data_IF_009105055683
#
_entry.id   IF_009105055683
#
_cell.length_a   1.000
_cell.length_b   1.000
_cell.length_c   1.000
_cell.angle_alpha   90.00
_cell.angle_beta   90.00
_cell.angle_gamma   90.00
#
_symmetry.space_group_name_H-M   'P 1'
#
loop_
_entity.id
_entity.type
_entity.pdbx_description
1 polymer ?
#
# COMPACT_ATOMS: atom_id res chain seq x y z
N UNK A 1 -13.31 -4.87 5.31
CA UNK A 1 -11.32 -5.13 5.00
C UNK A 1 -10.88 -3.71 5.82
N UNK A 2 -9.83 -4.09 6.24
CA UNK A 2 -8.89 -3.42 6.84
C UNK A 2 -7.58 -3.00 5.87
N UNK A 3 -7.41 -1.61 5.91
CA UNK A 3 -6.17 -1.24 5.27
C UNK A 3 -5.66 -0.55 5.98
N UNK A 4 -4.21 -1.05 5.93
CA UNK A 4 -2.77 -0.45 7.02
C UNK A 4 -1.62 0.25 6.37
N UNK A 5 -0.86 1.11 6.61
CA UNK A 5 0.33 1.58 5.97
C UNK A 5 1.32 1.56 6.98
N UNK A 6 2.09 1.29 6.55
CA UNK A 6 3.31 1.70 7.07
C UNK A 6 4.70 2.52 6.87
N UNK A 7 4.86 3.56 7.02
CA UNK A 7 5.44 4.79 6.68
C UNK A 7 6.39 5.26 7.18
N UNK A 8 7.44 6.07 7.29
CA UNK A 8 8.06 7.26 8.00
C UNK A 8 7.60 8.39 7.82
N UNK A 9 6.02 8.55 7.32
CA UNK A 9 5.29 9.82 6.98
C UNK A 9 3.77 9.24 6.97
N UNK A 10 3.89 8.85 8.56
CA UNK A 10 1.74 8.34 8.24
C UNK A 10 1.37 9.05 8.61
N UNK A 11 1.29 10.91 8.40
CA UNK A 11 0.41 12.00 8.30
C UNK A 11 0.04 12.39 7.17
N UNK A 12 0.75 11.40 5.67
CA UNK A 12 0.17 11.98 4.40
C UNK A 12 -1.16 11.01 4.27
N UNK A 13 -1.44 10.22 5.14
CA UNK A 13 -2.65 9.19 4.73
C UNK A 13 -4.21 9.68 5.24
N UNK A 14 -3.99 10.11 6.09
CA UNK A 14 -5.68 10.31 6.64
C UNK A 14 -6.27 11.51 5.88
N UNK A 15 -5.67 12.59 5.14
CA UNK A 15 -6.63 13.94 4.11
C UNK A 15 -6.99 13.06 3.26
N UNK A 16 -6.04 12.04 2.83
CA UNK A 16 -6.85 11.55 1.66
C UNK A 16 -7.98 10.39 1.76
N UNK A 17 -7.55 9.32 3.03
CA UNK A 17 -8.19 8.37 3.56
C UNK A 17 -9.80 9.26 4.33
N UNK A 18 -10.02 10.08 4.70
CA UNK A 18 -10.91 10.43 5.44
C UNK A 18 -11.79 11.87 4.22
N UNK A 19 -11.61 11.94 3.31
CA UNK A 19 -11.95 12.93 2.13
C UNK A 19 -12.96 12.38 0.73
N UNK A 20 -13.78 12.86 0.82
CA UNK A 20 -14.29 12.20 -0.50
C UNK A 20 -15.15 11.14 -0.42
N UNK A 21 -15.05 9.96 -1.40
CA UNK A 21 -15.74 8.54 -1.66
C UNK A 21 -15.05 7.91 -0.32
N UNK A 22 -13.79 7.70 -0.47
CA UNK A 22 -13.08 7.33 0.57
C UNK A 22 -13.47 7.18 2.32
N UNK A 23 -13.64 8.68 2.48
CA UNK A 23 -14.08 9.08 3.37
C UNK A 23 -15.72 8.52 3.90
N UNK A 24 -16.55 8.60 2.69
CA UNK A 24 -17.72 8.14 2.91
C UNK A 24 -17.66 6.93 2.90
N UNK A 25 -17.10 5.99 2.36
CA UNK A 25 -16.93 4.51 2.63
C UNK A 25 -16.49 3.88 3.55
N UNK A 26 -15.33 4.84 4.49
CA UNK A 26 -15.17 4.40 5.68
C UNK A 26 -16.01 4.92 7.11
N UNK A 27 -16.57 5.84 6.88
CA UNK A 27 -18.01 6.47 7.94
C UNK A 27 -19.04 5.68 7.84
N UNK A 28 -19.26 4.86 6.46
CA UNK A 28 -20.12 3.56 6.34
C UNK A 28 -19.28 2.59 7.21
N UNK A 29 -18.38 2.43 7.47
CA UNK A 29 -18.28 0.94 8.32
C UNK A 29 -17.44 0.24 6.92
N UNK A 30 -17.87 0.19 5.50
CA UNK A 30 -17.20 -0.21 4.72
C UNK A 30 -15.79 -1.15 4.57
N UNK A 31 -14.81 0.05 5.28
CA UNK A 31 -13.22 -0.47 5.36
C UNK A 31 -12.80 0.63 6.31
N UNK A 32 -11.74 -0.18 7.61
CA UNK A 32 -11.17 0.86 8.50
C UNK A 32 -9.56 1.16 7.54
N UNK A 33 -8.90 2.05 8.25
CA UNK A 33 -7.71 2.38 7.91
C UNK A 33 -6.60 2.42 9.11
N UNK A 34 -5.73 2.47 9.00
CA UNK A 34 -4.81 2.22 10.15
C UNK A 34 -3.31 2.87 9.55
N UNK A 35 -2.47 3.87 9.97
CA UNK A 35 -1.25 4.29 9.47
C UNK A 35 -0.28 4.38 10.63
N UNK A 36 0.35 3.61 10.51
CA UNK A 36 1.99 2.97 11.51
C UNK A 36 3.29 3.77 10.87
N UNK A 37 3.85 4.42 11.78
CA UNK A 37 5.13 5.14 12.17
C UNK A 37 6.48 4.06 12.16
N UNK A 38 7.10 3.58 10.91
CA UNK A 38 7.75 2.96 10.82
C UNK A 38 9.00 3.19 12.12
N UNK A 39 9.34 4.50 12.42
CA UNK A 39 9.90 4.65 13.29
C UNK A 39 9.89 4.49 15.00
N UNK A 40 8.66 3.40 15.00
CA UNK A 40 8.39 2.84 16.37
C UNK A 40 8.59 1.86 16.80
N UNK A 41 9.12 1.09 15.49
CA UNK A 41 10.28 -0.06 15.57
C UNK A 41 11.68 0.40 15.45
N UNK A 42 12.30 1.58 15.73
CA UNK A 42 13.61 1.76 15.92
C UNK A 42 14.15 1.68 17.73
N UNK A 43 15.23 1.29 17.81
CA UNK A 43 15.80 1.14 18.81
C UNK A 43 17.06 2.01 19.75
N UNK A 44 17.52 3.14 18.31
CA UNK A 44 18.57 4.07 19.07
C UNK A 44 17.41 5.02 19.21
N UNK A 45 18.45 5.94 19.49
CA UNK A 45 18.06 7.32 19.97
C UNK A 45 17.33 8.28 18.97
N UNK A 46 17.62 7.89 17.73
CA UNK A 46 17.64 8.96 16.50
C UNK A 46 16.46 8.14 15.71
N UNK A 47 16.18 7.48 16.08
CA UNK A 47 14.88 6.70 15.40
C UNK A 47 15.09 6.66 13.76
N UNK A 48 16.47 6.02 13.86
CA UNK A 48 16.97 5.47 12.57
C UNK A 48 16.52 4.37 11.20
N UNK A 49 16.00 4.91 10.50
CA UNK A 49 15.26 3.74 9.64
C UNK A 49 16.46 3.50 8.25
N UNK A 50 17.23 4.25 7.67
CA UNK A 50 17.83 3.98 7.00
C UNK A 50 19.36 3.31 7.39
N UNK A 51 20.17 2.99 6.35
CA UNK A 51 21.79 2.55 6.36
C UNK A 51 21.72 3.09 5.07
N UNK A 52 23.76 2.87 5.21
CA UNK A 52 23.92 2.98 3.86
C UNK A 52 23.83 1.48 2.75
N UNK A 53 24.10 1.62 1.76
CA UNK A 53 24.28 0.57 0.73
C UNK A 53 25.45 -0.87 1.17
N UNK A 54 25.58 -1.81 0.85
CA UNK A 54 26.37 -2.53 1.42
C UNK A 54 27.20 -2.78 -0.57
N UNK A 55 28.09 -2.60 -0.15
CA UNK A 55 29.59 -2.55 -1.32
C UNK A 55 29.16 -1.12 -1.42
N UNK A 56 29.09 -0.16 -0.95
CA UNK A 56 29.16 1.29 -1.22
C UNK A 56 27.75 2.05 -2.37
N UNK A 57 27.93 3.15 -2.72
CA UNK A 57 26.79 3.36 -3.79
C UNK A 57 26.34 4.64 -3.23
N UNK A 58 25.59 5.67 -3.79
CA UNK A 58 25.14 6.95 -4.04
C UNK A 58 23.70 6.55 -2.82
N UNK A 59 23.42 7.12 -1.74
CA UNK A 59 21.92 7.03 -1.60
C UNK A 59 21.89 6.29 -0.13
N UNK A 60 20.43 6.35 0.54
CA UNK A 60 20.63 5.31 1.36
C UNK A 60 19.49 4.16 1.28
N UNK A 61 19.78 2.96 1.83
CA UNK A 61 18.60 1.92 1.67
C UNK A 61 17.64 1.93 3.11
N UNK A 62 16.44 1.80 3.78
CA UNK A 62 15.75 1.58 4.39
C UNK A 62 16.36 0.20 4.85
N UNK A 63 16.69 0.24 6.34
CA UNK A 63 16.52 -0.91 7.12
C UNK A 63 15.79 -2.16 7.16
N UNK A 64 16.25 -3.42 6.84
CA UNK A 64 15.17 -4.55 7.28
C UNK A 64 15.13 -4.89 8.76
N UNK A 65 15.07 -4.56 9.76
CA UNK A 65 14.98 -5.07 11.17
C UNK A 65 13.49 -4.28 11.48
N UNK A 66 13.75 -3.17 11.39
CA UNK A 66 12.59 -2.22 11.55
C UNK A 66 11.34 -2.24 11.05
N UNK A 67 11.57 -3.09 10.00
CA UNK A 67 10.53 -3.08 8.93
C UNK A 67 9.79 -4.11 9.25
N UNK A 68 10.68 -5.64 9.77
CA UNK A 68 10.38 -6.78 9.41
C UNK A 68 9.82 -6.96 10.92
N UNK A 69 10.46 -6.25 12.08
CA UNK A 69 9.32 -5.85 13.76
C UNK A 69 8.36 -5.52 13.32
N UNK A 70 8.22 -4.21 12.75
CA UNK A 70 6.72 -3.93 12.58
C UNK A 70 5.96 -5.09 11.92
N UNK A 71 6.12 -5.39 10.85
CA UNK A 71 5.72 -6.44 9.80
C UNK A 71 4.78 -7.91 11.00
N UNK A 72 5.38 -8.43 11.65
CA UNK A 72 5.24 -9.34 12.68
C UNK A 72 4.65 -8.29 13.86
N UNK A 73 4.82 -7.53 14.31
CA UNK A 73 4.18 -6.96 15.62
C UNK A 73 2.38 -6.77 14.89
N UNK A 74 2.21 -6.48 13.49
CA UNK A 74 1.19 -5.90 12.98
C UNK A 74 0.35 -6.93 12.65
N UNK A 75 1.08 -8.15 12.53
CA UNK A 75 0.45 -9.21 11.46
C UNK A 75 0.36 -10.33 13.15
N UNK A 76 0.54 -9.99 14.49
CA UNK A 76 0.26 -10.65 15.53
C UNK A 76 -1.15 -10.08 15.95
N UNK A 77 -1.76 -8.92 15.63
CA UNK A 77 -2.92 -8.07 16.04
C UNK A 77 -4.44 -8.54 15.47
N UNK A 78 -3.85 -9.74 14.45
CA UNK A 78 -5.46 -10.30 13.97
C UNK A 78 -5.04 -11.04 12.54
N UNK A 79 -6.33 -11.30 11.72
CA UNK A 79 -5.65 -12.05 10.85
C UNK A 79 -4.65 -11.39 10.12
N UNK A 80 -3.83 -12.48 9.55
CA UNK A 80 -2.83 -12.21 9.01
C UNK A 80 -2.85 -11.38 7.29
N UNK A 81 -2.33 -10.35 7.52
CA UNK A 81 -2.40 -9.41 6.23
C UNK A 81 -1.73 -9.29 4.96
N UNK A 82 -2.40 -9.15 3.74
CA UNK A 82 -1.63 -9.60 2.47
C UNK A 82 -0.42 -8.13 2.49
N UNK A 83 0.56 -8.56 2.89
CA UNK A 83 1.96 -7.50 2.97
C UNK A 83 1.96 -7.40 1.37
N UNK A 84 2.16 -5.96 0.79
CA UNK A 84 2.35 -5.18 -0.11
C UNK A 84 3.46 -4.18 -0.36
N UNK A 85 4.33 -4.37 -0.87
CA UNK A 85 5.88 -3.45 -0.92
C UNK A 85 5.27 -2.82 -2.42
N UNK A 86 5.75 -1.33 -2.76
CA UNK A 86 5.57 -0.75 -3.93
C UNK A 86 7.62 -0.59 -4.11
N UNK A 87 7.16 -1.26 -5.57
CA UNK A 87 8.99 -1.50 -6.43
C UNK A 87 8.94 -1.00 -8.05
N UNK A 88 9.43 0.14 -8.16
CA UNK A 88 9.60 -0.12 -10.21
C UNK A 88 9.55 -1.24 -10.26
N UNK A 89 10.35 -2.46 -9.69
CA UNK A 89 10.80 -3.85 -9.98
C UNK A 89 9.32 -4.67 -10.13
N UNK A 90 7.96 -4.04 -8.92
CA UNK A 90 6.92 -4.95 -9.42
C UNK A 90 6.17 -5.87 -10.22
N UNK A 91 4.91 -6.28 -9.73
CA UNK A 91 4.06 -6.29 -11.00
C UNK A 91 3.26 -5.29 -11.22
N UNK A 92 3.28 -5.22 -12.88
CA UNK A 92 2.54 -3.71 -13.07
C UNK A 92 0.85 -4.03 -12.13
N UNK A 93 0.23 -2.45 -11.41
CA UNK A 93 -0.87 -2.65 -10.86
C UNK A 93 -1.98 -1.81 -12.05
N UNK A 94 -2.60 -3.48 -12.08
CA UNK A 94 -4.43 -3.33 -13.00
C UNK A 94 -5.66 -3.50 -12.55
N UNK A 95 -6.33 -2.84 -12.97
CA UNK A 95 -8.00 -3.46 -12.14
C UNK A 95 -7.76 -5.04 -11.73
N UNK A 96 -7.47 -5.78 -12.67
CA UNK A 96 -7.39 -7.25 -12.16
C UNK A 96 -6.56 -7.34 -10.48
N UNK A 97 -5.41 -6.93 -10.92
CA UNK A 97 -4.66 -6.89 -9.64
C UNK A 97 -5.57 -6.23 -8.22
N UNK A 98 -6.04 -4.92 -8.23
CA UNK A 98 -7.25 -4.56 -7.67
C UNK A 98 -8.13 -5.27 -7.19
N UNK A 99 -9.13 -5.94 -8.14
CA UNK A 99 -10.08 -7.25 -7.29
C UNK A 99 -9.48 -7.80 -6.93
N UNK A 100 -8.57 -8.66 -7.24
CA UNK A 100 -7.63 -9.48 -6.49
C UNK A 100 -7.11 -9.23 -5.08
N UNK A 101 -6.49 -8.00 -4.87
CA UNK A 101 -6.08 -7.54 -3.57
C UNK A 101 -7.82 -6.81 -2.66
N UNK A 102 -8.92 -6.78 -3.37
CA UNK A 102 -10.49 -6.55 -2.87
C UNK A 102 -10.51 -8.25 -1.78
N UNK A 103 -9.60 -8.88 -2.15
CA UNK A 103 -10.56 -10.81 -1.71
C UNK A 103 -9.74 -10.44 -0.40
N UNK A 104 -9.05 -9.38 0.26
CA UNK A 104 -8.25 -10.19 1.13
C UNK A 104 -8.94 -9.16 2.10
N UNK A 105 -8.96 -9.84 3.53
CA UNK A 105 -9.58 -8.99 4.77
C UNK A 105 -8.98 -7.95 5.29
N UNK A 106 -7.57 -8.16 4.60
CA UNK A 106 -6.62 -7.17 5.69
C UNK A 106 -5.23 -7.12 5.02
N UNK A 107 -5.05 -5.39 4.43
CA UNK A 107 -3.92 -5.62 3.67
C UNK A 107 -2.93 -4.38 4.15
N UNK A 108 -1.83 -4.77 4.40
CA UNK A 108 -0.64 -3.84 4.84
C UNK A 108 0.32 -3.65 3.83
N UNK A 109 0.53 -1.96 3.58
CA UNK A 109 1.21 -1.22 2.37
C UNK A 109 2.50 -0.92 3.26
N UNK A 110 3.55 -1.40 2.80
CA UNK A 110 5.13 -1.28 3.63
C UNK A 110 5.19 -0.02 2.17
N UNK A 111 5.49 0.96 2.62
CA UNK A 111 5.79 2.70 1.87
C UNK A 111 7.49 2.46 2.22
N UNK A 112 8.28 1.99 0.75
CA UNK A 112 9.80 2.54 0.64
C UNK A 112 10.14 4.09 0.51
N UNK A 113 11.28 4.69 0.98
CA UNK A 113 11.57 5.82 0.83
C UNK A 113 13.44 5.66 0.50
N UNK A 114 13.87 7.13 0.13
CA UNK A 114 15.21 6.46 -0.15
C UNK A 114 15.48 5.87 -1.20
N UNK A 115 16.30 5.02 -1.90
CA UNK A 115 17.06 3.92 -2.43
C UNK A 115 16.13 3.05 -2.58
N UNK A 116 15.42 2.97 -1.44
CA UNK A 116 14.47 1.53 -1.82
C UNK A 116 14.86 0.86 -0.09
N UNK A 117 14.33 -0.28 -0.15
CA UNK A 117 14.65 -0.94 1.13
C UNK A 117 15.85 -2.09 0.75
N UNK A 118 16.45 -2.59 2.16
CA UNK A 118 17.20 -3.79 2.19
C UNK A 118 16.56 -5.02 1.40
N UNK A 119 17.41 -5.60 0.60
CA UNK A 119 16.57 -7.11 -0.39
C UNK A 119 15.83 -7.48 0.59
N UNK A 120 16.51 -7.92 1.73
CA UNK A 120 16.05 -9.01 2.63
C UNK A 120 14.36 -8.47 2.85
N UNK A 121 14.10 -7.22 2.98
CA UNK A 121 12.82 -7.25 3.96
C UNK A 121 11.71 -7.90 2.65
N UNK A 122 12.16 -8.12 1.30
CA UNK A 122 11.27 -8.49 0.30
C UNK A 122 10.76 -10.07 0.81
N UNK A 123 11.55 -10.53 1.47
CA UNK A 123 11.01 -11.88 2.35
C UNK A 123 9.72 -11.44 3.30
N UNK A 124 9.44 -10.90 3.37
CA UNK A 124 8.40 -10.30 3.96
C UNK A 124 7.00 -10.20 3.24
N UNK A 125 7.39 -9.90 2.02
CA UNK A 125 6.07 -9.43 1.00
C UNK A 125 5.50 -10.53 0.59
N UNK A 126 4.22 -10.73 0.37
CA UNK A 126 3.09 -11.64 -0.35
C UNK A 126 3.46 -10.66 -1.62
N UNK A 127 2.94 -9.46 -2.08
CA UNK A 127 3.27 -8.80 -3.16
C UNK A 127 4.09 -7.37 -3.14
N UNK A 128 4.28 -7.54 -4.44
CA UNK A 128 5.40 -6.56 -4.86
C UNK A 128 4.82 -5.98 -6.37
N UNK A 129 4.16 -4.46 -5.85
CA UNK A 129 3.94 -4.07 -7.12
C UNK A 129 4.20 -2.38 -7.69
N UNK A 130 4.29 -2.41 -8.95
CA UNK A 130 4.70 -0.92 -9.18
C UNK A 130 3.45 -0.65 -10.24
N UNK A 131 3.06 0.97 -9.52
CA UNK A 131 2.08 1.60 -10.18
C UNK A 131 2.54 2.30 -11.49
N UNK A 132 3.45 2.42 -12.04
CA UNK A 132 3.65 2.58 -13.50
C UNK A 132 5.23 3.02 -14.15
N UNK A 133 6.07 3.06 -14.80
CA UNK A 133 7.03 3.22 -15.55
C UNK A 133 8.10 4.66 -15.25
N UNK A 134 7.77 4.97 -13.78
CA UNK A 134 8.60 5.94 -13.18
C UNK A 134 8.75 6.00 -12.07
N UNK A 135 9.67 6.49 -11.76
CA UNK A 135 10.02 7.20 -10.15
C UNK A 135 9.50 8.46 -9.41
N UNK A 136 9.47 7.79 -8.18
CA UNK A 136 8.73 8.68 -6.67
C UNK A 136 9.47 8.88 -5.67
N UNK A 137 9.40 9.48 -5.01
CA UNK A 137 9.97 9.74 -3.82
C UNK A 137 9.62 8.75 -3.04
N UNK A 138 8.75 7.89 -2.82
CA UNK A 138 8.07 7.28 -1.64
C UNK A 138 7.01 6.08 -1.91
N UNK A 139 6.97 5.50 -1.71
CA UNK A 139 6.06 4.43 -1.71
C UNK A 139 4.67 4.68 -1.27
N UNK A 140 4.20 5.82 -0.37
CA UNK A 140 3.07 6.60 0.21
C UNK A 140 2.27 6.84 -1.21
N UNK A 141 2.60 7.57 -2.04
CA UNK A 141 1.14 7.70 -3.22
C UNK A 141 1.15 6.71 -3.83
N UNK A 142 2.16 5.75 -4.52
CA UNK A 142 1.85 3.83 -4.65
C UNK A 142 0.41 3.24 -3.45
N UNK A 143 0.58 3.52 -2.53
CA UNK A 143 -0.23 2.86 -1.34
C UNK A 143 -1.29 4.18 -1.28
N UNK A 144 -1.48 4.71 -1.80
CA UNK A 144 -2.97 5.72 -1.86
C UNK A 144 -3.82 5.89 -3.29
N UNK A 145 -2.69 5.59 -4.63
CA UNK A 145 -3.39 4.64 -5.55
C UNK A 145 -4.63 3.57 -5.51
N UNK A 146 -3.28 2.64 -4.88
CA UNK A 146 -3.80 1.07 -4.72
C UNK A 146 -5.22 1.34 -4.05
N UNK A 147 -4.93 1.62 -2.85
CA UNK A 147 -6.11 1.77 -1.59
C UNK A 147 -7.45 2.44 -2.43
N UNK A 148 -7.26 3.71 -2.92
CA UNK A 148 -8.62 4.11 -4.16
C UNK A 148 -8.90 3.24 -5.18
N UNK A 149 -8.05 2.73 -5.56
CA UNK A 149 -8.79 1.46 -6.43
C UNK A 149 -9.25 0.54 -5.98
N UNK A 150 -9.33 -0.17 -4.79
CA UNK A 150 -9.39 -1.62 -4.46
C UNK A 150 -10.73 -1.24 -3.50
N UNK A 151 -10.72 0.22 -2.52
CA UNK A 151 -11.82 0.58 -1.77
C UNK A 151 -13.18 0.93 -2.72
N UNK A 152 -12.34 1.92 -3.93
CA UNK A 152 -14.20 1.93 -4.57
C UNK A 152 -14.96 0.75 -5.27
N UNK A 153 -14.00 -0.40 -5.55
CA UNK A 153 -14.60 -1.78 -5.88
C UNK A 153 -15.15 -2.67 -4.59
N UNK A 154 -15.35 -2.13 -3.33
CA UNK A 154 -15.95 -2.66 -2.29
C UNK A 154 -17.79 -2.22 -2.38
N UNK A 155 -18.67 -3.26 -2.71
CA UNK A 155 -19.93 -2.60 -2.83
C UNK A 155 -20.63 -1.81 -1.81
N UNK A 156 -21.46 -0.55 -2.65
CA UNK A 156 -21.82 0.28 -1.79
C UNK A 156 -20.79 1.48 -1.29
N UNK A 157 -19.43 1.66 -1.80
CA UNK A 157 -17.85 2.72 -1.85
C UNK A 157 -18.99 3.88 -2.45
N UNK A 158 -19.83 3.50 -4.04
CA UNK A 158 -19.54 4.10 -5.02
C UNK A 158 -20.94 4.30 -4.58
N UNK A 159 -21.73 5.56 -5.20
CA UNK A 159 -23.47 5.63 -4.83
C UNK A 159 -24.56 5.42 -5.42
N UNK A 160 -23.74 4.64 -6.79
CA UNK A 160 -24.29 3.45 -7.69
C UNK A 160 -23.65 2.45 -7.88
N UNK A 161 -24.52 1.34 -7.20
CA UNK A 161 -24.03 0.38 -7.79
C UNK A 161 -23.96 -0.06 -9.17
N UNK A 162 -24.14 0.62 -10.16
CA UNK A 162 -23.82 0.53 -11.20
C UNK A 162 -22.34 0.22 -11.73
N UNK A 163 -22.14 1.92 -11.35
CA UNK A 163 -21.13 2.21 -11.92
C UNK A 163 -19.80 1.32 -11.73
N UNK A 164 -19.62 0.32 -11.20
CA UNK A 164 -18.61 -0.61 -10.96
C UNK A 164 -18.78 -1.98 -12.71
N UNK A 165 -19.59 -1.83 -12.86
CA UNK A 165 -20.11 -2.85 -13.78
C UNK A 165 -19.65 -1.80 -15.49
N UNK A 166 -20.19 -1.22 -15.54
CA UNK A 166 -19.76 -0.38 -16.86
C UNK A 166 -18.72 1.37 -16.95
N UNK A 167 -17.65 0.40 -16.92
CA UNK A 167 -16.66 1.09 -16.30
C UNK A 167 -15.77 0.99 -17.14
N UNK A 168 -14.27 1.57 -17.72
CA UNK A 168 -13.18 1.29 -18.34
C UNK A 168 -12.71 -0.24 -17.56
N UNK A 169 -11.90 -0.99 -18.07
CA UNK A 169 -11.54 -2.40 -17.51
C UNK A 169 -12.51 -3.31 -17.36
N UNK A 170 -13.61 -3.23 -17.04
CA UNK A 170 -14.68 -3.78 -16.82
C UNK A 170 -15.33 -5.02 -17.44
N UNK A 171 -15.11 -4.71 -18.44
CA UNK A 171 -15.67 -5.50 -19.88
C UNK A 171 -14.17 -6.09 -20.42
N UNK A 172 -14.71 -7.86 -19.70
CA UNK A 172 -13.18 -8.72 -20.49
C UNK A 172 -12.82 -8.31 -22.19
N UNK A 173 -13.81 -8.18 -22.91
CA UNK A 173 -13.94 -8.78 -24.36
C UNK A 173 -13.23 -7.52 -25.27
N UNK A 174 -12.98 -6.20 -25.03
CA UNK A 174 -12.20 -5.42 -25.65
C UNK A 174 -11.23 -4.39 -25.59
N UNK A 175 -10.53 -5.07 -23.85
CA UNK A 175 -9.37 -3.94 -23.44
C UNK A 175 -10.57 -3.03 -22.67
N UNK A 176 -11.65 -2.64 -22.89
CA UNK A 176 -12.29 -2.38 -21.51
C UNK A 176 -12.34 -0.83 -21.43
N UNK A 177 -11.97 0.51 -22.69
CA UNK A 177 -12.14 1.60 -22.39
C UNK A 177 -13.31 2.35 -22.75
N UNK A 178 -14.00 2.95 -21.64
CA UNK A 178 -14.94 3.51 -21.93
C UNK A 178 -14.65 4.82 -22.16
N UNK A 179 -15.52 6.38 -23.12
CA UNK A 179 -14.96 7.19 -23.35
C UNK A 179 -16.50 7.59 -23.21
#
# INVERSE_FOLDING_TARGET
MLIETLSVFPEMFEPVMSTSILGRARKAGLFDFKAYNLRDWTHDRHRTVDDEPYGGGQGMLMKVEPIAEAIEAISSEGPKPTVVFFTPCGEPFTQHVAERLLQSERLLFVCSRYEGVDERAYAYADERLSIGDYVLTGGELPAMVVADAVVRLIPGALGDEMSNVDESFSTAEDGGLLE
#
